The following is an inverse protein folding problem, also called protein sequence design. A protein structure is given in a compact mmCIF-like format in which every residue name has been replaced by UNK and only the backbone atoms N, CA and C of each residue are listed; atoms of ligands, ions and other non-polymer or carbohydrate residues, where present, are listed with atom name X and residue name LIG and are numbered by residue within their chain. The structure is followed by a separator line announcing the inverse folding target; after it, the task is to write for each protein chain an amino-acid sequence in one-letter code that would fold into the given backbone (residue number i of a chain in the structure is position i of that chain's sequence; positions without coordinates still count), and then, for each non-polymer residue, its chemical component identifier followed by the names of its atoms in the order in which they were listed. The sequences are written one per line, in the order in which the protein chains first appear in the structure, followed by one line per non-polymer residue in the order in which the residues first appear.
data_IF_778249640719
#
_entry.id   IF_778249640719
#
_cell.length_a   1.000
_cell.length_b   1.000
_cell.length_c   1.000
_cell.angle_alpha   90.00
_cell.angle_beta   90.00
_cell.angle_gamma   90.00
#
_symmetry.space_group_name_H-M   'P 1'
#
loop_
_entity.id
_entity.type
_entity.pdbx_description
1 polymer ?
#
# COMPACT_ATOMS: atom_id res chain seq x y z
N UNK A 1 -30.03 61.84 -31.33
CA UNK A 1 -29.63 60.39 -30.47
C UNK A 1 -30.49 59.50 -29.33
N UNK A 2 -30.49 58.64 -29.50
CA UNK A 2 -31.33 57.63 -28.24
C UNK A 2 -30.64 57.61 -27.28
N UNK A 3 -31.37 57.65 -26.44
CA UNK A 3 -30.70 58.17 -24.86
C UNK A 3 -29.95 56.90 -24.47
N UNK A 4 -28.68 57.38 -23.58
CA UNK A 4 -27.60 56.68 -23.45
C UNK A 4 -27.58 55.58 -22.27
N UNK A 5 -29.29 55.89 -21.39
CA UNK A 5 -30.01 55.08 -20.03
C UNK A 5 -30.09 53.53 -20.83
N UNK A 6 -30.50 53.28 -22.24
CA UNK A 6 -30.36 51.99 -22.85
C UNK A 6 -29.41 50.49 -22.85
N UNK A 7 -28.10 51.82 -22.23
CA UNK A 7 -26.44 50.70 -22.83
C UNK A 7 -26.34 50.06 -21.39
N UNK A 8 -27.20 51.41 -20.35
CA UNK A 8 -26.48 51.15 -18.32
C UNK A 8 -26.70 49.79 -18.52
N UNK A 9 -25.96 48.88 -17.95
CA UNK A 9 -26.03 47.27 -17.23
C UNK A 9 -26.31 47.67 -16.12
N UNK A 10 -27.00 47.35 -15.38
CA UNK A 10 -27.47 47.19 -13.91
C UNK A 10 -26.37 46.68 -13.20
N UNK A 11 -26.27 47.24 -11.69
CA UNK A 11 -24.91 47.10 -11.39
C UNK A 11 -25.01 45.93 -10.35
N UNK A 12 -26.93 45.80 -9.97
CA UNK A 12 -27.20 44.62 -9.50
C UNK A 12 -26.95 43.18 -10.34
N UNK A 13 -27.33 43.26 -11.42
CA UNK A 13 -26.68 42.08 -12.92
C UNK A 13 -25.34 41.68 -12.18
N UNK A 14 -24.51 42.79 -12.73
CA UNK A 14 -23.36 42.22 -12.42
C UNK A 14 -22.61 41.73 -11.68
N UNK A 15 -23.38 42.29 -9.80
CA UNK A 15 -23.30 41.85 -8.70
C UNK A 15 -23.74 40.52 -8.78
N UNK A 16 -24.97 39.72 -9.08
CA UNK A 16 -25.40 38.65 -9.61
C UNK A 16 -24.64 37.34 -10.93
N UNK A 17 -23.75 38.31 -11.50
CA UNK A 17 -23.13 37.75 -12.52
C UNK A 17 -21.59 37.33 -11.88
N UNK A 18 -21.23 38.21 -10.89
CA UNK A 18 -19.73 37.57 -10.48
C UNK A 18 -20.23 36.64 -8.90
N UNK A 19 -21.36 36.64 -8.36
CA UNK A 19 -21.51 35.37 -7.49
C UNK A 19 -21.60 33.92 -8.07
N UNK A 20 -22.78 34.16 -9.60
CA UNK A 20 -22.73 32.87 -10.21
C UNK A 20 -21.49 32.43 -10.86
N UNK A 21 -20.43 33.47 -11.43
CA UNK A 21 -18.87 32.44 -11.51
C UNK A 21 -17.93 32.15 -10.26
N UNK A 22 -17.81 32.97 -9.16
CA UNK A 22 -17.57 32.20 -7.41
C UNK A 22 -18.05 30.98 -7.89
N UNK A 23 -19.15 30.73 -7.68
CA UNK A 23 -19.64 29.58 -7.76
C UNK A 23 -19.46 28.31 -8.94
N UNK A 24 -19.34 28.39 -9.98
CA UNK A 24 -18.83 28.04 -10.89
C UNK A 24 -17.02 27.68 -10.51
N UNK A 25 -16.48 28.63 -10.33
CA UNK A 25 -14.96 28.37 -9.79
C UNK A 25 -15.10 27.45 -8.52
N UNK A 26 -15.65 27.67 -7.77
CA UNK A 26 -15.55 26.38 -6.64
C UNK A 26 -16.05 24.96 -6.89
N UNK A 27 -17.31 24.71 -7.72
CA UNK A 27 -17.15 23.51 -8.46
C UNK A 27 -16.17 23.38 -9.63
N UNK A 28 -15.26 23.63 -9.95
CA UNK A 28 -13.89 23.25 -11.08
C UNK A 28 -12.75 23.30 -10.12
N UNK A 29 -12.84 23.71 -8.84
CA UNK A 29 -11.91 23.76 -8.22
C UNK A 29 -11.89 22.36 -7.55
N UNK A 30 -13.55 21.73 -6.77
CA UNK A 30 -13.84 21.10 -6.55
C UNK A 30 -13.40 19.30 -7.32
N UNK A 31 -13.87 19.98 -8.51
CA UNK A 31 -13.60 18.49 -9.83
C UNK A 31 -11.94 18.22 -9.76
N UNK A 32 -11.54 19.55 -10.05
CA UNK A 32 -9.90 19.50 -10.21
C UNK A 32 -9.05 18.78 -8.68
N UNK A 33 -9.85 19.08 -7.85
CA UNK A 33 -9.43 18.20 -6.47
C UNK A 33 -9.52 17.00 -6.21
N UNK A 34 -11.07 16.54 -6.71
CA UNK A 34 -11.37 15.32 -6.64
C UNK A 34 -10.74 14.68 -8.16
N UNK A 35 -10.06 14.71 -9.02
CA UNK A 35 -9.36 14.40 -10.19
C UNK A 35 -7.64 14.11 -9.72
N UNK A 36 -7.51 14.70 -8.97
CA UNK A 36 -6.29 15.11 -8.80
C UNK A 36 -5.48 14.18 -7.50
N UNK A 37 -6.90 13.57 -7.01
CA UNK A 37 -6.99 12.59 -5.66
C UNK A 37 -6.97 11.24 -6.48
N UNK A 38 -7.52 10.91 -7.39
CA UNK A 38 -8.01 9.83 -8.06
C UNK A 38 -6.75 9.88 -8.98
N UNK A 39 -5.99 10.80 -9.65
CA UNK A 39 -4.61 10.80 -9.71
C UNK A 39 -3.51 9.98 -9.17
N UNK A 40 -3.42 10.61 -7.88
CA UNK A 40 -2.60 9.73 -7.08
C UNK A 40 -2.81 8.61 -6.25
N UNK A 41 -4.24 7.90 -5.91
CA UNK A 41 -4.77 6.70 -6.18
C UNK A 41 -4.35 5.87 -7.00
N UNK A 42 -4.41 6.18 -8.54
CA UNK A 42 -4.30 5.57 -9.34
C UNK A 42 -2.28 5.13 -9.20
N UNK A 43 -1.63 6.25 -9.08
CA UNK A 43 -0.05 6.17 -9.24
C UNK A 43 0.47 5.33 -8.35
N UNK A 44 -0.52 5.26 -6.77
CA UNK A 44 -0.21 4.42 -5.83
C UNK A 44 -0.70 3.30 -6.28
N UNK A 45 -1.59 2.51 -6.58
CA UNK A 45 -1.81 1.68 -7.44
C UNK A 45 -1.08 1.20 -8.45
N UNK A 46 -0.52 1.74 -9.16
CA UNK A 46 0.74 1.35 -10.56
C UNK A 46 1.99 1.20 -9.50
N UNK A 47 2.18 1.29 -8.17
CA UNK A 47 3.22 0.62 -8.04
C UNK A 47 2.78 -0.62 -7.21
N UNK A 48 1.48 -0.93 -6.87
CA UNK A 48 1.13 -2.01 -6.01
C UNK A 48 0.59 -2.71 -6.86
N UNK A 49 0.34 -2.79 -8.18
CA UNK A 49 -1.13 -3.43 -8.71
C UNK A 49 0.07 -4.86 -8.96
N UNK A 50 1.32 -5.21 -9.15
CA UNK A 50 1.62 -6.68 -9.21
C UNK A 50 1.18 -7.41 -8.24
N UNK A 51 1.68 -6.78 -7.24
CA UNK A 51 1.48 -7.77 -5.81
C UNK A 51 0.36 -8.00 -5.48
N UNK A 52 -0.57 -7.33 -6.13
CA UNK A 52 -2.05 -7.43 -5.63
C UNK A 52 -3.10 -8.47 -6.62
N UNK A 53 -2.51 -8.25 -7.99
CA UNK A 53 -3.00 -8.98 -8.87
C UNK A 53 -2.03 -10.30 -8.60
N UNK A 54 -0.55 -10.98 -8.15
CA UNK A 54 -0.41 -12.12 -7.87
C UNK A 54 -1.02 -12.37 -6.35
N UNK A 55 -1.09 -12.27 -5.19
CA UNK A 55 -1.70 -11.90 -4.38
C UNK A 55 -3.22 -12.65 -4.68
N UNK A 56 -4.00 -11.93 -5.50
CA UNK A 56 -5.30 -12.65 -5.91
C UNK A 56 -5.37 -13.82 -6.40
N UNK A 57 -4.17 -14.19 -6.86
CA UNK A 57 -4.03 -15.80 -7.30
C UNK A 57 -2.56 -17.12 -5.99
N UNK A 58 -2.70 -16.24 -5.17
CA UNK A 58 -1.56 -17.11 -4.15
C UNK A 58 -0.38 -17.13 -4.76
N UNK A 59 0.23 -15.84 -5.67
CA UNK A 59 1.33 -16.20 -6.15
C UNK A 59 2.49 -15.40 -5.58
N UNK A 60 3.66 -14.69 -5.20
CA UNK A 60 4.42 -13.91 -5.07
C UNK A 60 5.87 -13.76 -5.92
N UNK A 61 6.26 -12.79 -6.42
CA UNK A 61 7.41 -12.50 -6.99
C UNK A 61 8.64 -12.92 -6.50
N UNK A 62 8.70 -12.62 -5.03
CA UNK A 62 9.82 -12.64 -4.03
C UNK A 62 9.11 -13.68 -3.21
N UNK A 63 9.97 -13.86 -2.19
CA UNK A 63 9.93 -14.74 -1.05
C UNK A 63 9.65 -13.77 0.25
N UNK A 64 8.35 -13.72 0.45
CA UNK A 64 8.19 -12.38 1.56
C UNK A 64 7.57 -13.03 3.07
N UNK A 65 7.53 -14.70 3.35
CA UNK A 65 7.07 -15.02 3.87
C UNK A 65 7.69 -16.08 3.93
N UNK A 66 8.41 -17.00 5.68
CA UNK A 66 8.74 -18.29 5.62
C UNK A 66 7.20 -19.02 5.62
N UNK A 67 7.59 -20.14 4.62
CA UNK A 67 6.41 -21.38 4.20
C UNK A 67 6.96 -21.88 5.14
N UNK A 68 6.35 -22.66 6.20
CA UNK A 68 6.78 -24.28 6.37
C UNK A 68 6.03 -25.43 6.09
N UNK A 69 6.79 -26.54 5.64
CA UNK A 69 5.80 -27.73 5.04
C UNK A 69 5.68 -28.48 6.07
N UNK A 70 4.27 -29.04 6.33
CA UNK A 70 3.94 -30.50 6.67
C UNK A 70 4.44 -31.12 7.79
N UNK A 71 5.86 -31.44 7.13
CA UNK A 71 6.47 -32.31 7.77
C UNK A 71 7.68 -31.72 9.30
N UNK A 72 7.34 -30.01 9.36
CA UNK A 72 7.70 -29.96 10.44
C UNK A 72 7.31 -30.05 11.72
N UNK A 73 7.90 -30.26 12.50
CA UNK A 73 7.51 -30.01 13.86
C UNK A 73 7.07 -28.68 14.72
N UNK A 74 5.89 -29.20 15.81
CA UNK A 74 5.05 -27.84 16.24
C UNK A 74 5.79 -26.96 16.85
N UNK A 75 7.03 -26.91 16.96
CA UNK A 75 7.71 -25.60 17.42
C UNK A 75 8.04 -24.81 16.76
N UNK A 76 8.44 -25.24 15.49
CA UNK A 76 8.64 -24.54 14.05
C UNK A 76 7.57 -23.84 13.98
N UNK A 77 6.28 -25.05 13.69
CA UNK A 77 5.28 -24.14 12.97
C UNK A 77 4.29 -22.91 14.08
N UNK A 78 4.91 -22.77 15.18
CA UNK A 78 4.60 -21.41 15.74
C UNK A 78 5.65 -20.19 15.50
N UNK A 79 6.44 -20.41 15.11
CA UNK A 79 7.17 -19.68 14.04
C UNK A 79 6.81 -18.87 12.58
N UNK A 80 6.39 -19.71 11.91
CA UNK A 80 5.94 -20.03 11.07
C UNK A 80 4.20 -19.57 10.10
N UNK A 81 3.31 -19.57 11.31
CA UNK A 81 2.38 -18.65 11.15
C UNK A 81 2.31 -17.59 11.25
N UNK A 82 2.52 -17.18 10.15
CA UNK A 82 2.61 -15.60 9.92
C UNK A 82 1.14 -15.48 8.99
N UNK A 83 0.42 -14.14 9.40
CA UNK A 83 -0.73 -13.79 8.47
C UNK A 83 -0.23 -13.61 7.18
N UNK A 84 -1.30 -14.28 6.07
CA UNK A 84 -0.82 -14.29 4.72
C UNK A 84 -0.37 -12.64 4.08
N UNK A 85 0.81 -12.89 3.47
CA UNK A 85 1.08 -11.04 3.18
C UNK A 85 -0.44 -10.40 2.79
N UNK A 86 -0.73 -11.12 1.46
CA UNK A 86 -2.02 -10.45 0.89
C UNK A 86 -3.08 -9.69 1.78
N UNK A 87 -3.17 -10.39 2.96
CA UNK A 87 -3.88 -9.78 4.21
C UNK A 87 -3.12 -8.78 5.01
N UNK A 88 -2.00 -8.94 5.11
CA UNK A 88 -1.16 -8.35 5.61
C UNK A 88 -1.25 -7.17 5.66
N UNK A 89 -0.82 -6.89 4.33
CA UNK A 89 -0.96 -5.51 3.04
C UNK A 89 -2.49 -5.35 3.06
N UNK A 90 -3.50 -6.14 3.11
CA UNK A 90 -5.02 -5.60 3.12
C UNK A 90 -5.11 -4.98 4.41
N UNK A 91 -4.61 -5.74 5.46
CA UNK A 91 -5.03 -4.70 7.00
C UNK A 91 -4.03 -3.82 7.22
N UNK A 92 -2.78 -3.54 6.68
CA UNK A 92 -2.13 -2.55 6.59
C UNK A 92 -3.10 -1.64 6.27
N UNK A 93 -3.34 -1.46 4.94
CA UNK A 93 -3.91 -0.61 3.91
C UNK A 93 -5.50 0.25 4.64
N UNK A 94 -5.81 -1.26 4.97
CA UNK A 94 -7.29 -0.96 5.85
C UNK A 94 -7.07 -0.02 7.20
N UNK A 95 -5.87 -0.70 8.00
CA UNK A 95 -5.51 0.57 9.48
C UNK A 95 -5.48 2.14 8.34
N UNK A 96 -4.11 2.33 7.57
CA UNK A 96 -4.10 3.38 6.91
C UNK A 96 -5.67 3.77 6.56
N UNK A 97 -6.67 3.50 5.91
CA UNK A 97 -7.52 3.87 6.04
C UNK A 97 -8.68 4.46 6.91
N UNK A 98 -8.62 3.47 8.03
CA UNK A 98 -8.99 3.84 9.34
C UNK A 98 -9.06 5.03 10.12
N UNK A 99 -7.08 5.10 9.77
CA UNK A 99 -6.11 6.02 10.75
C UNK A 99 -6.36 7.34 10.20
N UNK A 100 -6.33 7.41 8.50
CA UNK A 100 -7.49 8.68 8.11
C UNK A 100 -8.66 9.22 8.05
N UNK A 101 -9.62 8.38 8.02
CA UNK A 101 -10.96 8.53 8.66
C UNK A 101 -11.36 9.00 10.11
N UNK A 102 -10.33 8.36 10.87
CA UNK A 102 -10.63 8.26 12.17
C UNK A 102 -10.12 9.08 12.83
N UNK A 103 -8.92 9.89 12.10
CA UNK A 103 -8.13 11.11 13.30
C UNK A 103 -8.64 12.24 12.28
N UNK A 104 -9.15 12.12 10.87
CA UNK A 104 -9.87 13.73 10.42
C UNK A 104 -11.09 14.46 10.97
N UNK A 105 -12.41 12.80 11.21
CA UNK A 105 -13.78 12.98 11.83
C UNK A 105 -13.48 13.42 13.12
N UNK A 106 -12.37 12.32 14.09
CA UNK A 106 -12.04 12.47 15.23
C UNK A 106 -11.96 13.92 15.83
N UNK A 107 -10.78 14.47 14.84
CA UNK A 107 -10.44 16.07 15.01
C UNK A 107 -11.32 16.89 15.38
N UNK A 108 -12.31 16.71 14.40
CA UNK A 108 -13.86 17.73 14.30
C UNK A 108 -14.59 17.02 15.11
N UNK A 109 -14.94 16.44 16.25
CA UNK A 109 -15.16 15.68 17.60
C UNK A 109 -14.92 16.89 18.45
N UNK A 110 -13.48 16.17 18.99
CA UNK A 110 -12.43 17.17 19.65
C UNK A 110 -12.24 18.42 19.29
N UNK A 111 -12.39 19.14 18.65
CA UNK A 111 -12.74 20.65 18.14
C UNK A 111 -13.73 21.01 18.96
N UNK A 112 -15.21 20.42 18.41
CA UNK A 112 -16.46 20.60 19.09
C UNK A 112 -16.58 20.81 20.03
N UNK A 113 -15.76 19.53 21.12
CA UNK A 113 -15.82 19.28 22.82
C UNK A 113 -15.42 20.42 23.14
N UNK A 114 -13.95 20.49 22.88
CA UNK A 114 -13.40 21.57 23.62
C UNK A 114 -13.60 23.30 23.40
N UNK A 115 -14.52 23.38 22.42
CA UNK A 115 -15.17 24.82 22.61
C UNK A 115 -16.53 24.81 23.95
N UNK A 116 -16.92 23.39 24.20
CA UNK A 116 -17.45 23.85 25.41
C UNK A 116 -16.95 24.42 26.69
N UNK A 117 -15.42 24.04 27.06
CA UNK A 117 -14.58 24.74 28.08
C UNK A 117 -14.70 26.28 27.54
N UNK A 118 -14.46 27.09 28.91
CA UNK A 118 -14.57 28.42 28.97
C UNK A 118 -13.27 29.17 28.51
N UNK A 119 -11.70 27.91 28.49
CA UNK A 119 -10.54 28.45 28.07
C UNK A 119 -10.35 28.40 26.30
N UNK A 120 -11.12 27.28 25.94
CA UNK A 120 -10.76 27.10 24.58
C UNK A 120 -11.99 28.01 23.69
N UNK A 121 -12.79 28.13 24.39
CA UNK A 121 -14.02 29.01 23.84
C UNK A 121 -13.20 30.06 22.74
N UNK A 122 -12.59 30.75 24.29
CA UNK A 122 -12.06 32.43 23.81
C UNK A 122 -10.90 32.60 23.30
N UNK A 123 -9.95 30.92 23.03
CA UNK A 123 -8.87 30.58 21.72
C UNK A 123 -9.36 30.60 20.51
N UNK A 124 -10.41 29.83 20.30
CA UNK A 124 -11.05 29.22 19.28
C UNK A 124 -11.74 30.49 18.67
N UNK A 125 -11.28 31.88 19.46
CA UNK A 125 -12.37 32.96 18.22
C UNK A 125 -11.82 32.73 16.53
N UNK A 126 -10.51 32.98 16.24
CA UNK A 126 -10.10 32.68 14.70
C UNK A 126 -9.99 31.61 14.74
N UNK A 127 -10.37 31.47 13.20
CA UNK A 127 -10.48 30.51 12.41
C UNK A 127 -8.87 29.56 12.00
N UNK A 128 -7.84 30.20 12.34
CA UNK A 128 -6.72 29.78 12.45
C UNK A 128 -6.44 29.16 13.52
N UNK A 129 -7.00 29.62 14.98
CA UNK A 129 -6.69 28.61 15.93
C UNK A 129 -7.63 27.53 15.76
N UNK A 130 -8.46 27.47 15.14
CA UNK A 130 -9.46 25.97 15.27
C UNK A 130 -8.82 25.47 14.40
N UNK A 131 -8.50 25.45 13.45
CA UNK A 131 -7.78 24.79 12.50
C UNK A 131 -5.95 24.14 13.36
N UNK A 132 -5.89 24.70 13.86
CA UNK A 132 -4.19 24.59 14.96
C UNK A 132 -5.06 23.39 15.63
N UNK A 133 -6.08 23.72 16.50
CA UNK A 133 -6.67 22.88 17.35
C UNK A 133 -6.86 21.49 17.12
N UNK A 134 -7.55 21.67 15.83
CA UNK A 134 -8.05 20.41 14.72
C UNK A 134 -6.47 19.55 14.39
N UNK A 135 -5.51 20.48 13.72
CA UNK A 135 -4.68 19.26 13.37
C UNK A 135 -3.68 18.81 14.85
N UNK A 136 -3.72 19.63 15.94
CA UNK A 136 -2.80 19.06 17.06
C UNK A 136 -4.29 17.75 17.62
N UNK A 137 -5.13 17.79 17.05
CA UNK A 137 -6.08 16.37 17.53
C UNK A 137 -5.91 15.42 16.78
N UNK A 138 -5.78 16.35 15.45
CA UNK A 138 -5.57 15.02 14.39
C UNK A 138 -4.47 14.25 14.53
N UNK A 139 -3.23 14.58 14.77
CA UNK A 139 -1.66 14.14 15.21
C UNK A 139 -1.63 13.05 16.42
N UNK A 140 -2.32 13.75 17.02
CA UNK A 140 -2.75 12.93 18.33
C UNK A 140 -3.52 11.55 18.70
N UNK A 141 -4.79 11.92 17.72
CA UNK A 141 -5.73 10.70 17.52
C UNK A 141 -4.89 9.63 16.29
N UNK A 142 -4.04 10.17 15.38
CA UNK A 142 -3.23 9.29 15.02
C UNK A 142 -2.11 8.58 15.63
N UNK A 143 -1.43 9.53 16.42
CA UNK A 143 -0.53 8.93 17.07
C UNK A 143 -1.01 7.67 18.32
N UNK A 144 -2.17 7.80 18.82
CA UNK A 144 -2.53 6.71 19.49
C UNK A 144 -3.10 5.45 18.98
N UNK A 145 -3.45 5.81 17.48
CA UNK A 145 -4.17 5.00 16.71
C UNK A 145 -2.47 4.24 16.07
N UNK A 146 -1.56 4.12 16.20
CA UNK A 146 -0.26 3.93 15.72
C UNK A 146 0.09 3.41 16.88
N UNK A 147 0.15 3.90 17.87
CA UNK A 147 0.67 3.02 19.32
C UNK A 147 -0.38 1.79 19.27
N UNK A 148 -1.83 1.42 18.86
CA UNK A 148 -2.31 0.66 19.09
C UNK A 148 -2.50 -0.41 17.86
N UNK A 149 -2.07 0.19 16.96
CA UNK A 149 -1.84 -0.37 15.70
C UNK A 149 -0.70 -1.48 15.94
N UNK A 150 1.01 -0.64 16.56
CA UNK A 150 1.95 -1.62 17.00
C UNK A 150 1.78 -2.55 18.41
N UNK A 151 0.65 -2.42 19.03
CA UNK A 151 0.78 -3.12 19.85
C UNK A 151 0.13 -4.41 20.14
N UNK A 152 -1.00 -4.25 18.91
CA UNK A 152 -1.53 -5.15 18.02
C UNK A 152 -1.21 -6.33 17.30
N UNK A 153 -0.06 -5.82 16.63
CA UNK A 153 1.11 -6.69 15.59
C UNK A 153 2.70 -7.14 16.63
N UNK A 154 2.64 -6.64 17.04
CA UNK A 154 4.19 -6.37 17.63
C UNK A 154 5.17 -8.03 17.71
N UNK A 155 4.25 -8.50 19.02
CA UNK A 155 4.40 -9.63 19.21
C UNK A 155 4.90 -10.82 18.39
N UNK A 156 4.42 -10.96 16.91
CA UNK A 156 4.40 -11.94 15.91
C UNK A 156 5.32 -11.60 15.01
N UNK A 157 5.60 -10.42 14.64
CA UNK A 157 6.36 -10.20 13.57
C UNK A 157 8.24 -9.77 14.29
N UNK A 158 7.75 -9.31 15.59
CA UNK A 158 9.30 -9.66 15.85
C UNK A 158 10.30 -10.95 16.33
N UNK A 159 9.21 -11.75 16.53
CA UNK A 159 9.86 -13.34 16.89
C UNK A 159 9.99 -13.92 15.46
N UNK A 160 8.90 -13.67 14.60
CA UNK A 160 9.65 -14.12 13.10
C UNK A 160 11.00 -13.21 12.62
N UNK A 161 10.86 -12.40 12.22
CA UNK A 161 12.52 -11.30 12.70
C UNK A 161 13.55 -11.93 12.66
N UNK A 162 13.34 -11.80 14.29
CA UNK A 162 14.55 -12.52 14.81
C UNK A 162 14.65 -14.00 14.24
N UNK A 163 13.88 -14.62 14.15
CA UNK A 163 14.44 -16.13 13.86
C UNK A 163 15.16 -16.32 12.49
N UNK A 164 14.90 -15.36 11.41
CA UNK A 164 15.16 -15.47 10.07
C UNK A 164 16.26 -14.79 10.04
N UNK A 165 16.69 -13.92 10.51
CA UNK A 165 17.43 -12.78 10.42
C UNK A 165 18.81 -13.56 10.79
N UNK A 166 20.28 -12.57 9.83
CA UNK A 166 21.51 -12.85 9.86
C UNK A 166 22.46 -11.84 9.79
N UNK A 167 23.20 -11.74 10.54
CA UNK A 167 24.44 -10.55 10.02
C UNK A 167 25.36 -10.95 8.55
N UNK A 168 26.06 -11.62 8.60
CA UNK A 168 26.84 -12.06 7.71
C UNK A 168 27.22 -13.52 7.17
N UNK A 169 26.46 -14.27 8.22
CA UNK A 169 26.29 -16.41 7.34
C UNK A 169 24.71 -16.60 7.92
N UNK A 170 24.17 -17.06 6.99
CA UNK A 170 22.91 -17.65 7.42
C UNK A 170 22.48 -18.61 8.16
N UNK A 171 24.40 -19.51 8.62
CA UNK A 171 24.28 -20.59 10.05
C UNK A 171 24.02 -20.24 11.11
N UNK A 172 24.16 -18.43 11.11
CA UNK A 172 24.11 -17.78 12.74
C UNK A 172 22.74 -17.22 12.93
N UNK A 173 21.55 -17.84 11.84
CA UNK A 173 20.57 -17.31 12.11
C UNK A 173 19.71 -18.47 13.07
N UNK A 174 19.06 -18.11 14.08
CA UNK A 174 18.44 -18.86 15.12
C UNK A 174 17.60 -20.30 14.11
N UNK A 175 17.08 -19.97 12.98
CA UNK A 175 16.41 -21.08 12.29
C UNK A 175 17.53 -22.14 11.92
N UNK A 176 18.57 -21.42 11.51
CA UNK A 176 19.51 -22.61 11.11
C UNK A 176 20.36 -23.27 12.50
N UNK A 177 20.41 -23.13 13.52
CA UNK A 177 21.03 -23.38 14.72
C UNK A 177 19.66 -24.53 14.82
N UNK A 178 18.38 -24.20 15.06
CA UNK A 178 17.16 -24.98 15.24
C UNK A 178 17.26 -26.16 14.26
N UNK A 179 17.89 -26.03 12.64
CA UNK A 179 17.94 -26.89 11.60
C UNK A 179 18.89 -27.67 11.28
N UNK A 180 19.97 -27.41 12.46
CA UNK A 180 21.49 -28.22 12.27
C UNK A 180 20.87 -29.16 13.51
N UNK A 181 20.46 -28.97 14.41
CA UNK A 181 20.16 -29.39 16.06
C UNK A 181 18.68 -31.02 15.96
N UNK A 182 17.40 -30.09 15.03
CA UNK A 182 16.60 -31.04 14.47
C UNK A 182 17.47 -32.29 13.32
N UNK A 183 18.06 -33.54 13.61
CA UNK A 183 17.92 -34.55 13.10
C UNK A 183 17.25 -35.10 12.37
N UNK A 184 15.93 -35.31 12.51
CA UNK A 184 14.44 -35.92 12.14
C UNK A 184 13.74 -34.64 11.25
N UNK A 185 14.72 -34.00 10.49
CA UNK A 185 14.35 -33.20 9.46
C UNK A 185 15.14 -33.34 8.30
N UNK A 186 13.97 -33.97 7.51
CA UNK A 186 15.06 -34.46 5.94
C UNK A 186 15.67 -33.13 5.21
N UNK A 187 16.69 -33.63 4.67
CA UNK A 187 17.95 -32.74 3.91
C UNK A 187 16.94 -31.60 2.97
N UNK A 188 15.87 -32.33 2.25
CA UNK A 188 15.32 -31.09 1.52
C UNK A 188 14.83 -30.47 1.75
N UNK A 189 13.84 -30.34 3.56
CA UNK A 189 13.17 -29.69 3.95
C UNK A 189 14.15 -28.86 4.75
N UNK A 190 15.12 -28.86 5.42
CA UNK A 190 16.33 -28.07 5.87
C UNK A 190 16.92 -26.94 4.48
N UNK A 191 17.11 -27.72 3.17
CA UNK A 191 17.31 -27.03 2.08
C UNK A 191 16.47 -26.29 1.82
N UNK A 192 15.18 -26.27 1.71
CA UNK A 192 13.45 -25.66 1.36
C UNK A 192 13.64 -24.34 3.00
N UNK A 193 14.16 -24.12 3.99
CA UNK A 193 13.70 -23.49 5.40
C UNK A 193 15.19 -22.54 4.86
N UNK A 194 16.03 -23.00 4.73
CA UNK A 194 17.22 -22.12 4.82
C UNK A 194 17.10 -20.91 3.34
N UNK A 195 16.76 -22.28 2.11
CA UNK A 195 16.45 -20.75 1.12
C UNK A 195 15.55 -19.99 0.62
N UNK A 196 14.34 -19.70 2.01
CA UNK A 196 13.56 -19.33 1.95
C UNK A 196 14.40 -17.86 2.98
N UNK A 197 15.07 -18.52 3.95
CA UNK A 197 15.75 -17.34 4.90
C UNK A 197 16.75 -16.63 4.43
N UNK A 198 17.01 -17.37 3.22
CA UNK A 198 18.18 -16.63 2.57
C UNK A 198 17.59 -15.18 2.21
N UNK A 199 16.69 -15.87 1.07
CA UNK A 199 15.64 -14.74 0.47
C UNK A 199 14.65 -13.59 1.14
N UNK A 200 14.72 -14.02 2.41
CA UNK A 200 14.00 -12.98 3.13
C UNK A 200 14.26 -12.46 3.98
N UNK A 201 16.34 -12.29 3.55
CA UNK A 201 17.16 -11.73 4.04
C UNK A 201 17.02 -10.26 3.21
N UNK A 202 16.87 -9.06 4.19
CA UNK A 202 17.39 -7.59 3.35
C UNK A 202 18.60 -6.90 3.56
N UNK A 203 19.04 -7.10 2.12
CA UNK A 203 18.78 -7.32 1.00
C UNK A 203 19.03 -8.86 0.81
N UNK A 204 18.14 -9.31 -0.24
CA UNK A 204 17.85 -10.69 -0.57
C UNK A 204 19.53 -11.27 -0.77
N UNK A 205 19.80 -12.43 0.05
CA UNK A 205 21.17 -13.33 -0.09
C UNK A 205 20.78 -14.11 -1.33
N UNK A 206 21.24 -13.99 -2.36
CA UNK A 206 21.09 -14.97 -3.57
C UNK A 206 22.11 -15.66 -3.46
N UNK A 207 23.43 -15.50 -2.97
CA UNK A 207 24.46 -15.98 -2.41
C UNK A 207 24.46 -17.44 -2.14
N UNK A 208 24.01 -17.32 -0.52
CA UNK A 208 23.43 -17.97 0.00
C UNK A 208 22.59 -18.97 -0.45
N UNK A 209 21.05 -18.63 -1.00
CA UNK A 209 20.00 -18.67 -1.17
C UNK A 209 20.37 -20.03 -2.34
N UNK A 210 21.39 -19.38 -3.29
CA UNK A 210 21.61 -20.22 -4.37
C UNK A 210 21.75 -22.11 -4.37
N UNK A 211 22.45 -22.72 -3.46
CA UNK A 211 23.21 -23.80 -3.44
C UNK A 211 22.00 -24.61 -2.61
N UNK A 212 21.33 -24.09 -1.60
CA UNK A 212 20.02 -24.30 -1.26
C UNK A 212 18.72 -24.77 -2.31
N UNK A 213 18.26 -24.01 -3.13
CA UNK A 213 17.57 -24.22 -3.90
C UNK A 213 18.04 -25.39 -5.14
N UNK A 214 19.11 -25.09 -5.54
CA UNK A 214 20.11 -26.15 -6.25
C UNK A 214 19.91 -27.47 -6.09
N UNK A 215 19.83 -27.95 -4.30
CA UNK A 215 19.91 -28.83 -3.56
C UNK A 215 18.03 -29.29 -3.44
N UNK A 216 17.43 -28.66 -3.35
CA UNK A 216 15.41 -28.85 -3.99
C UNK A 216 15.21 -29.40 -5.26
N UNK A 217 16.10 -28.53 -6.30
CA UNK A 217 15.87 -28.77 -7.67
C UNK A 217 16.07 -30.02 -7.86
N UNK A 218 17.66 -30.53 -7.28
CA UNK A 218 18.00 -32.21 -7.32
C UNK A 218 17.14 -33.05 -6.52
N UNK A 219 16.55 -32.73 -5.36
CA UNK A 219 15.76 -33.65 -4.66
C UNK A 219 14.64 -34.04 -5.54
N UNK A 220 14.13 -33.26 -5.80
CA UNK A 220 12.95 -33.03 -6.70
C UNK A 220 13.02 -34.08 -7.76
N UNK A 221 13.89 -34.37 -8.56
CA UNK A 221 14.57 -35.73 -9.61
C UNK A 221 15.38 -36.47 -9.33
N UNK A 222 15.42 -36.96 -7.58
CA UNK A 222 16.09 -38.02 -7.57
C UNK A 222 15.29 -38.42 -5.67
N UNK A 223 14.68 -37.71 -5.12
CA UNK A 223 14.17 -38.06 -4.36
C UNK A 223 12.44 -38.72 -4.53
N UNK A 224 11.91 -40.14 -4.45
CA UNK A 224 10.64 -40.55 -4.67
C UNK A 224 9.76 -39.99 -3.38
N UNK A 225 10.23 -39.47 -2.19
CA UNK A 225 9.40 -39.49 -0.93
C UNK A 225 9.24 -37.19 -1.23
N UNK A 226 9.22 -36.67 -2.66
CA UNK A 226 9.89 -35.15 -2.35
C UNK A 226 7.96 -34.73 -2.33
N UNK A 227 7.59 -35.23 -2.92
CA UNK A 227 5.58 -34.87 -2.75
C UNK A 227 5.44 -35.54 -1.29
N UNK A 228 5.93 -35.92 -0.59
CA UNK A 228 5.49 -36.02 0.66
C UNK A 228 5.88 -35.01 1.72
N UNK A 229 6.67 -34.09 1.47
CA UNK A 229 7.49 -33.26 2.53
C UNK A 229 6.07 -31.93 2.07
N UNK A 230 5.06 -32.16 1.68
CA UNK A 230 4.70 -31.29 1.31
C UNK A 230 4.92 -29.23 1.33
N UNK A 231 5.75 -29.33 0.07
CA UNK A 231 6.39 -27.97 -0.19
C UNK A 231 5.35 -27.28 -1.31
N UNK A 232 5.15 -25.89 -1.26
CA UNK A 232 3.66 -25.40 -2.22
C UNK A 232 4.98 -25.14 -3.73
N UNK A 233 4.08 -25.89 -4.37
CA UNK A 233 4.34 -25.39 -6.10
C UNK A 233 4.88 -24.07 -6.12
N UNK A 234 4.12 -22.65 -5.72
CA UNK A 234 4.11 -21.66 -5.85
C UNK A 234 5.18 -21.06 -5.38
N UNK A 235 5.90 -21.52 -4.48
CA UNK A 235 6.98 -20.99 -3.37
C UNK A 235 8.30 -21.63 -4.49
N UNK A 236 8.04 -22.84 -4.28
CA UNK A 236 9.21 -23.69 -5.61
C UNK A 236 9.57 -22.56 -6.45
N UNK A 237 8.27 -21.83 -7.10
CA UNK A 237 8.23 -21.64 -8.23
C UNK A 237 8.66 -19.82 -8.22
N UNK A 238 8.07 -18.93 -7.12
CA UNK A 238 9.48 -18.33 -6.48
C UNK A 238 10.62 -18.04 -6.25
N UNK A 239 11.41 -19.09 -5.33
CA UNK A 239 12.53 -19.20 -5.04
C UNK A 239 13.29 -19.79 -6.70
N UNK A 240 12.72 -20.57 -7.67
CA UNK A 240 13.46 -20.11 -9.00
C UNK A 240 13.43 -19.06 -9.79
N UNK A 241 12.19 -18.79 -9.69
CA UNK A 241 12.46 -17.03 -10.61
C UNK A 241 13.12 -16.01 -9.56
N UNK A 242 13.31 -16.20 -8.63
CA UNK A 242 13.98 -15.08 -7.77
C UNK A 242 15.18 -15.30 -7.39
N UNK A 243 16.15 -16.81 -7.94
CA UNK A 243 17.09 -17.05 -8.07
C UNK A 243 17.95 -16.88 -9.47
N UNK A 244 16.56 -17.83 -10.25
CA UNK A 244 17.39 -18.33 -11.98
C UNK A 244 16.53 -17.99 -12.94
N UNK A 245 15.63 -16.94 -12.40
CA UNK A 245 14.34 -16.26 -13.88
C UNK A 245 14.16 -17.05 -14.41
N UNK A 246 13.83 -18.36 -13.88
CA UNK A 246 13.30 -19.52 -14.89
C UNK A 246 12.86 -20.43 -14.17
N UNK A 247 11.66 -21.19 -14.50
CA UNK A 247 11.22 -22.59 -13.81
C UNK A 247 12.12 -23.70 -14.20
N UNK A 248 12.80 -24.70 -13.43
CA UNK A 248 13.26 -25.61 -13.49
C UNK A 248 12.71 -27.21 -13.44
N UNK A 249 11.95 -27.04 -12.38
CA UNK A 249 11.21 -28.35 -11.62
C UNK A 249 10.10 -28.41 -12.14
N UNK A 250 9.29 -29.60 -12.51
CA UNK A 250 8.28 -29.87 -12.58
C UNK A 250 6.75 -29.57 -11.66
N UNK A 251 7.19 -29.16 -10.42
CA UNK A 251 6.25 -28.89 -9.31
C UNK A 251 6.09 -27.73 -9.88
N UNK A 252 7.49 -26.37 -9.84
CA UNK A 252 7.19 -25.33 -10.10
C UNK A 252 6.55 -24.66 -11.67
N UNK A 253 6.41 -26.20 -12.46
CA UNK A 253 5.76 -25.92 -14.03
C UNK A 253 4.83 -25.85 -13.78
N UNK A 254 3.58 -26.72 -12.73
CA UNK A 254 2.26 -26.75 -12.65
C UNK A 254 1.86 -25.48 -12.54
N UNK A 255 2.56 -24.86 -11.72
CA UNK A 255 2.13 -23.06 -11.57
C UNK A 255 1.79 -22.29 -12.65
N UNK A 256 2.75 -22.69 -13.67
CA UNK A 256 2.70 -21.52 -15.08
C UNK A 256 1.75 -21.33 -15.19
N UNK A 257 0.21 -22.30 -15.72
CA UNK A 257 -0.52 -21.33 -16.45
C UNK A 257 -1.14 -20.48 -15.70
N UNK A 258 -1.39 -20.22 -14.22
CA UNK A 258 -1.58 -19.52 -12.70
C UNK A 258 -0.62 -18.17 -13.07
N UNK A 259 0.65 -18.73 -13.42
CA UNK A 259 1.52 -17.04 -13.14
C UNK A 259 1.28 -16.73 -14.76
N UNK A 260 1.01 -17.41 -15.47
CA UNK A 260 0.66 -16.49 -17.44
C UNK A 260 -0.81 -15.39 -16.41
N UNK A 261 -1.66 -16.59 -15.85
CA UNK A 261 -2.80 -15.90 -15.89
C UNK A 261 -2.52 -14.26 -15.32
N UNK A 262 -1.70 -14.28 -14.17
CA UNK A 262 -1.19 -13.56 -12.96
C UNK A 262 -0.89 -12.28 -13.94
N UNK A 263 0.52 -12.59 -14.99
CA UNK A 263 0.84 -11.64 -15.47
C UNK A 263 0.54 -10.90 -16.80
N UNK A 264 -0.55 -11.82 -17.53
CA UNK A 264 -1.87 -11.13 -18.46
C UNK A 264 -2.83 -10.43 -17.69
N UNK A 265 -3.18 -10.47 -16.48
CA UNK A 265 -4.00 -9.38 -15.48
C UNK A 265 -3.20 -8.73 -15.43
N UNK A 266 -1.80 -8.60 -14.55
CA UNK A 266 -1.31 -7.39 -13.96
C UNK A 266 -0.92 -6.58 -15.18
N UNK A 267 -0.28 -7.18 -16.50
CA UNK A 267 -0.18 -6.33 -17.61
C UNK A 267 -1.64 -5.31 -18.11
N UNK A 268 -2.83 -5.81 -17.91
CA UNK A 268 -3.84 -5.29 -18.10
C UNK A 268 -4.34 -4.12 -17.05
N UNK A 269 -4.27 -4.70 -15.78
CA UNK A 269 -4.17 -3.79 -14.82
C UNK A 269 -3.61 -2.39 -14.62
N UNK A 270 -2.24 -2.56 -14.94
CA UNK A 270 -1.30 -1.72 -15.24
C UNK A 270 -1.77 -0.81 -16.81
N UNK A 271 -2.27 -1.32 -17.68
CA UNK A 271 -2.69 -0.21 -18.54
C UNK A 271 -3.84 0.22 -18.10
N UNK A 272 -4.70 -0.17 -17.54
CA UNK A 272 -5.90 0.21 -17.11
C UNK A 272 -5.38 1.60 -16.23
N UNK A 273 -4.86 1.37 -15.38
CA UNK A 273 -4.46 2.37 -14.10
C UNK A 273 -3.81 3.50 -14.95
N UNK A 274 -2.90 3.33 -15.92
CA UNK A 274 -2.34 4.05 -16.91
C UNK A 274 -3.33 4.95 -17.35
N UNK A 275 -4.08 4.80 -18.00
CA UNK A 275 -5.23 5.69 -18.85
C UNK A 275 -5.88 6.27 -17.63
N UNK A 276 -6.59 5.42 -16.93
CA UNK A 276 -6.69 6.65 -15.40
C UNK A 276 -6.19 7.42 -14.82
N UNK A 277 -4.55 7.30 -15.00
CA UNK A 277 -4.12 8.02 -14.07
C UNK A 277 -3.50 9.28 -15.54
N UNK A 278 -3.69 8.98 -16.92
CA UNK A 278 -3.43 10.10 -17.86
C UNK A 278 -5.14 10.83 -17.71
N UNK A 279 -5.94 10.38 -17.68
CA UNK A 279 -7.31 10.93 -17.77
C UNK A 279 -7.14 11.77 -17.03
N UNK A 280 -7.03 11.13 -15.50
CA UNK A 280 -7.22 12.15 -14.48
C UNK A 280 -6.52 12.84 -13.94
N UNK A 281 -5.18 13.62 -14.50
CA UNK A 281 -3.83 13.90 -14.55
C UNK A 281 -4.50 15.90 -15.57
N UNK A 282 -4.56 14.99 -16.88
CA UNK A 282 -4.90 15.91 -17.97
C UNK A 282 -6.52 16.83 -17.40
N UNK A 283 -7.28 16.08 -16.79
CA UNK A 283 -8.75 16.58 -16.05
C UNK A 283 -8.21 17.62 -15.13
N UNK A 284 -7.53 16.74 -14.42
CA UNK A 284 -6.98 18.13 -12.83
C UNK A 284 -6.81 19.20 -13.42
N UNK A 285 -5.62 19.30 -14.61
CA UNK A 285 -5.18 20.46 -15.36
C UNK A 285 -6.18 21.49 -15.74
N UNK A 286 -6.98 20.81 -16.80
CA UNK A 286 -7.65 21.48 -17.14
C UNK A 286 -8.60 22.08 -16.41
N UNK A 287 -9.13 21.41 -15.36
CA UNK A 287 -10.28 22.06 -14.17
C UNK A 287 -9.64 23.42 -13.69
N UNK A 288 -8.01 23.06 -13.09
CA UNK A 288 -7.97 24.00 -12.39
C UNK A 288 -7.10 25.30 -13.48
N UNK A 289 -6.69 25.07 -14.38
CA UNK A 289 -6.21 26.11 -15.76
C UNK A 289 -7.81 26.98 -15.85
N UNK A 290 -9.06 26.37 -15.71
CA UNK A 290 -10.68 27.35 -15.93
C UNK A 290 -11.08 27.59 -14.15
N UNK A 291 -10.95 27.17 -13.34
CA UNK A 291 -10.90 27.60 -12.26
C UNK A 291 -10.06 28.91 -11.99
N UNK A 292 -8.58 28.40 -12.01
CA UNK A 292 -7.77 29.96 -12.21
C UNK A 292 -8.49 31.93 -13.32
N UNK A 293 -8.52 30.82 -14.50
CA UNK A 293 -9.27 31.86 -15.54
C UNK A 293 -10.09 32.44 -14.92
N UNK A 294 -11.43 31.90 -14.08
CA UNK A 294 -12.42 32.36 -13.83
C UNK A 294 -12.73 33.43 -12.49
N UNK A 295 -11.10 32.82 -11.37
CA UNK A 295 -11.12 33.61 -10.61
C UNK A 295 -10.20 34.80 -11.05
N UNK A 296 -9.46 34.79 -12.11
CA UNK A 296 -8.76 35.83 -12.61
C UNK A 296 -9.99 36.98 -13.42
N UNK A 297 -10.79 36.53 -14.15
CA UNK A 297 -12.13 37.17 -14.11
C UNK A 297 -13.01 38.21 -13.15
N UNK A 298 -13.51 37.17 -12.35
CA UNK A 298 -13.97 37.58 -11.41
C UNK A 298 -13.64 39.16 -10.39
N UNK A 299 -12.54 38.69 -10.34
CA UNK A 299 -11.30 39.64 -9.22
C UNK A 299 -11.31 40.88 -9.99
N UNK A 300 -11.38 41.05 -11.80
CA UNK A 300 -10.95 42.23 -12.23
C UNK A 300 -12.59 42.89 -12.34
N UNK A 301 -13.68 41.87 -12.30
CA UNK A 301 -14.98 42.95 -12.56
C UNK A 301 -15.50 43.40 -11.13
N UNK A 302 -14.80 42.50 -9.97
CA UNK A 302 -14.97 43.33 -8.48
C UNK A 302 -14.29 44.52 -8.69
N UNK A 303 -12.91 44.64 -8.30
CA UNK A 303 -12.01 45.84 -8.55
C UNK A 303 -12.57 46.91 -9.47
N UNK A 304 -13.22 46.70 -10.47
CA UNK A 304 -14.40 47.62 -11.61
C UNK A 304 -15.33 48.38 -10.85
N UNK A 305 -16.07 47.38 -9.85
CA UNK A 305 -17.15 47.75 -8.90
C UNK A 305 -16.95 48.43 -8.08
N UNK A 306 -15.70 48.65 -7.24
CA UNK A 306 -15.28 48.81 -6.04
C UNK A 306 -14.79 50.43 -6.82
#
# INVERSE_FOLDING_TARGET
MPPLDEYAVNPREIEQGVVALKKRQNRLTLLSVTTATVAIASLIGLFLHQELVYGFFGLSTEVQQLHLPVSVDANLASIGDSPDYFFSLLSWFGWLILKLFASFIGAFFVVHFLKKIRYFYVRFQSFVMKFVGWLIAFILIWGGLSYWQHDLNGDHDDAYQKAVYYDSNINDSDIAHYLVDSEDIKTPVKSYLLAQTALLHEPADLSAARPHVLRLIEAEKSDNQFDQYGFKAEQLWTMQQQVYGKTLTPAAESVSTQVQQANQLADIVQVVISIILAVSVVMSLIFFALANAIKKRSLRIEQRLN
#
